data_IF_477226397420
#
_entry.id   IF_477226397420
#
_cell.length_a   1.000
_cell.length_b   1.000
_cell.length_c   1.000
_cell.angle_alpha   90.00
_cell.angle_beta   90.00
_cell.angle_gamma   90.00
#
_symmetry.space_group_name_H-M   'P 1'
#
loop_
_entity.id
_entity.type
_entity.pdbx_description
1 polymer ?
#
# COMPACT_ATOMS: atom_id res chain seq x y z
N UNK A 1 31.24 -12.47 8.88
CA UNK A 1 30.45 -11.46 8.60
C UNK A 1 30.32 -11.24 6.73
N UNK A 2 29.12 -11.63 6.07
CA UNK A 2 28.96 -11.48 4.90
C UNK A 2 29.17 -9.90 4.31
N UNK A 3 29.17 -9.78 3.55
CA UNK A 3 29.13 -8.24 3.21
C UNK A 3 27.74 -8.03 2.61
N UNK A 4 26.48 -7.28 3.09
CA UNK A 4 25.30 -7.27 2.71
C UNK A 4 25.71 -6.35 1.56
N UNK A 5 25.07 -7.02 -0.06
CA UNK A 5 25.13 -5.99 -1.08
C UNK A 5 23.71 -6.00 -1.40
N UNK A 6 22.83 -4.90 -0.89
CA UNK A 6 22.00 -4.37 -1.29
C UNK A 6 21.33 -4.81 -2.68
N UNK A 7 22.36 -4.69 -3.89
CA UNK A 7 21.70 -4.56 -5.31
C UNK A 7 21.71 -5.75 -5.89
N UNK A 8 22.14 -6.78 -5.91
CA UNK A 8 21.83 -8.43 -6.30
C UNK A 8 21.04 -9.46 -5.91
N UNK A 9 19.56 -8.42 -5.92
CA UNK A 9 18.58 -9.01 -5.24
C UNK A 9 17.69 -9.23 -6.91
N UNK A 10 16.79 -10.46 -6.24
CA UNK A 10 15.69 -10.79 -7.58
C UNK A 10 14.83 -9.23 -7.87
N UNK A 11 14.57 -8.70 -6.56
CA UNK A 11 13.82 -7.35 -6.59
C UNK A 11 14.21 -6.55 -7.95
N UNK A 12 15.56 -5.99 -8.21
CA UNK A 12 16.02 -5.40 -9.30
C UNK A 12 14.72 -5.66 -10.59
N UNK A 13 14.74 -7.13 -10.37
CA UNK A 13 13.90 -8.13 -11.94
C UNK A 13 12.34 -7.55 -11.32
N UNK A 14 12.01 -7.75 -10.62
CA UNK A 14 10.91 -7.39 -10.45
C UNK A 14 10.40 -5.81 -10.50
N UNK A 15 11.68 -4.97 -9.33
CA UNK A 15 11.02 -3.68 -10.11
C UNK A 15 11.29 -3.36 -11.67
N UNK A 16 12.08 -3.70 -12.62
CA UNK A 16 12.32 -3.11 -13.66
C UNK A 16 11.06 -3.52 -14.67
N UNK A 17 10.24 -5.05 -13.77
CA UNK A 17 9.31 -5.43 -14.90
C UNK A 17 7.94 -4.75 -14.00
N UNK A 18 7.65 -4.09 -13.04
CA UNK A 18 6.77 -3.30 -12.88
C UNK A 18 7.07 -2.05 -13.50
N UNK A 19 8.33 -1.25 -13.47
CA UNK A 19 8.45 -0.20 -14.43
C UNK A 19 7.77 0.10 -15.49
N UNK A 20 8.22 -1.47 -16.45
CA UNK A 20 7.50 -1.73 -17.65
C UNK A 20 6.16 -2.01 -17.44
N UNK A 21 5.69 -2.30 -16.89
CA UNK A 21 4.11 -2.15 -16.74
C UNK A 21 3.30 -1.22 -16.53
N UNK A 22 4.32 0.35 -15.49
CA UNK A 22 3.62 1.65 -15.34
C UNK A 22 4.35 1.99 -16.46
N UNK A 23 5.30 2.46 -17.41
CA UNK A 23 4.95 2.77 -18.66
C UNK A 23 3.98 2.38 -19.45
N UNK A 24 4.01 1.37 -19.69
CA UNK A 24 2.80 0.87 -20.65
C UNK A 24 1.15 1.54 -20.33
N UNK A 25 0.90 1.71 -18.68
CA UNK A 25 -0.07 2.09 -18.13
C UNK A 25 -0.12 4.08 -18.27
N UNK A 26 1.18 4.65 -18.28
CA UNK A 26 1.19 5.93 -18.61
C UNK A 26 0.94 6.34 -20.01
N UNK A 27 1.44 5.07 -21.10
CA UNK A 27 0.46 5.68 -22.12
C UNK A 27 -0.92 5.12 -22.29
N UNK A 28 -1.01 4.12 -21.96
CA UNK A 28 -2.56 4.04 -21.75
C UNK A 28 -3.81 4.86 -21.33
N UNK A 29 -2.80 5.14 -20.23
CA UNK A 29 -3.89 6.34 -19.37
C UNK A 29 -3.99 7.70 -20.14
N UNK A 30 -5.71 7.95 -20.26
CA UNK A 30 -5.88 10.13 -19.91
C UNK A 30 -5.16 10.13 -18.93
N UNK A 31 -4.43 11.44 -18.91
CA UNK A 31 -3.78 12.25 -17.76
C UNK A 31 -5.39 11.95 -16.79
N UNK A 32 -4.80 11.46 -15.52
CA UNK A 32 -6.40 11.75 -14.63
C UNK A 32 -6.20 13.46 -14.30
N UNK A 33 -6.75 14.27 -14.45
CA UNK A 33 -6.57 15.87 -14.12
C UNK A 33 -6.95 16.05 -12.81
N UNK A 34 -7.45 15.03 -11.82
CA UNK A 34 -8.08 14.92 -10.66
C UNK A 34 -7.28 14.74 -9.40
N UNK A 35 -8.07 15.34 -8.36
CA UNK A 35 -6.98 15.26 -7.62
C UNK A 35 -7.41 13.74 -6.68
N UNK A 36 -6.18 12.85 -6.17
CA UNK A 36 -6.27 11.62 -5.58
C UNK A 36 -7.36 11.50 -4.90
N UNK A 37 -8.59 10.51 -4.51
CA UNK A 37 -8.53 10.33 -4.02
C UNK A 37 -8.18 9.89 -2.47
N UNK A 38 -8.36 9.62 -0.84
CA UNK A 38 -8.50 9.47 0.32
C UNK A 38 -9.44 8.94 0.87
N UNK A 39 -9.26 7.61 1.23
CA UNK A 39 -9.87 7.06 2.46
C UNK A 39 -9.01 6.32 3.61
N UNK A 40 -9.08 7.51 5.11
CA UNK A 40 -8.44 6.80 6.05
C UNK A 40 -9.58 6.05 7.23
N UNK A 41 -9.12 4.73 7.54
CA UNK A 41 -10.02 3.83 8.08
C UNK A 41 -8.83 2.91 8.40
N UNK A 42 -10.07 1.88 8.94
CA UNK A 42 -9.54 0.09 9.51
C UNK A 42 -9.13 -0.69 7.82
N UNK A 43 -8.06 -0.88 8.13
CA UNK A 43 -6.98 -1.96 6.81
C UNK A 43 -7.08 -3.34 8.20
N UNK A 44 -7.98 -4.28 7.49
CA UNK A 44 -8.03 -6.05 8.20
C UNK A 44 -6.68 -6.88 7.36
N UNK A 45 -5.84 -7.29 8.67
CA UNK A 45 -5.09 -8.37 7.83
C UNK A 45 -5.32 -9.46 7.62
N UNK A 46 -4.41 -10.66 7.20
CA UNK A 46 -4.85 -11.77 7.58
C UNK A 46 -3.96 -12.99 6.53
N UNK A 47 -4.09 -14.36 6.75
CA UNK A 47 -3.13 -15.15 6.06
C UNK A 47 -3.81 -15.63 4.29
N UNK A 48 -5.06 -15.27 4.49
CA UNK A 48 -5.95 -15.69 3.67
C UNK A 48 -6.59 -14.41 2.27
N UNK A 49 -6.59 -15.03 1.23
CA UNK A 49 -7.52 -13.88 0.23
C UNK A 49 -8.38 -14.20 0.69
N UNK A 50 -8.98 -12.80 0.62
CA UNK A 50 -10.62 -12.30 0.95
C UNK A 50 -11.21 -12.25 -0.82
N UNK A 51 -12.17 -14.00 -0.87
CA UNK A 51 -13.28 -13.75 -1.83
C UNK A 51 -14.67 -13.46 -1.75
N UNK A 52 -15.74 -13.97 -2.90
CA UNK A 52 -16.88 -14.03 -2.72
C UNK A 52 -17.50 -12.56 -1.88
N UNK A 53 -17.09 -11.65 -1.69
CA UNK A 53 -17.53 -10.46 -1.03
C UNK A 53 -17.80 -10.23 0.72
N UNK A 54 -16.94 -10.88 1.27
CA UNK A 54 -16.41 -11.32 2.86
C UNK A 54 -16.16 -10.19 3.56
N UNK A 55 -15.97 -9.16 2.85
CA UNK A 55 -15.40 -7.99 3.74
C UNK A 55 -16.43 -7.19 4.67
N UNK A 56 -17.81 -7.00 4.29
CA UNK A 56 -18.78 -6.66 5.36
C UNK A 56 -19.05 -8.16 6.38
N UNK A 57 -18.65 -9.12 6.29
CA UNK A 57 -18.59 -10.01 6.80
C UNK A 57 -17.54 -9.99 8.38
N UNK A 58 -16.31 -9.72 7.52
CA UNK A 58 -15.39 -9.35 8.61
C UNK A 58 -15.62 -8.22 9.03
N UNK A 59 -15.84 -6.99 8.78
CA UNK A 59 -16.24 -5.70 9.17
C UNK A 59 -17.52 -5.94 10.56
N UNK A 60 -18.32 -6.60 10.36
CA UNK A 60 -19.06 -7.28 11.71
C UNK A 60 -18.24 -7.85 12.36
N UNK A 61 -17.50 -8.88 12.02
CA UNK A 61 -17.03 -9.67 13.35
C UNK A 61 -15.58 -9.29 13.82
N UNK A 62 -14.86 -8.44 13.53
CA UNK A 62 -13.41 -7.90 13.52
C UNK A 62 -13.38 -5.92 13.92
N UNK A 63 -14.35 -5.71 12.82
CA UNK A 63 -14.27 -3.95 13.21
C UNK A 63 -15.25 -3.21 11.89
N UNK A 64 -15.81 -2.48 12.90
CA UNK A 64 -17.16 -2.15 11.80
C UNK A 64 -16.94 -0.66 10.90
N UNK A 65 -15.73 -0.21 11.26
CA UNK A 65 -14.95 0.69 10.28
C UNK A 65 -14.12 0.23 9.37
N UNK A 66 -13.62 -1.02 9.02
CA UNK A 66 -12.95 -1.52 8.67
C UNK A 66 -13.20 -1.55 6.49
N UNK A 67 -12.26 -0.96 6.06
CA UNK A 67 -12.39 -0.38 5.01
C UNK A 67 -11.75 -1.53 3.57
N UNK A 68 -11.00 -2.13 3.78
CA UNK A 68 -10.47 -3.39 3.29
C UNK A 68 -9.30 -4.19 3.95
N UNK A 69 -8.92 -4.96 3.36
CA UNK A 69 -8.49 -6.56 3.57
C UNK A 69 -6.84 -6.41 2.46
N UNK A 70 -6.05 -7.46 3.19
CA UNK A 70 -5.21 -7.66 2.97
C UNK A 70 -4.37 -8.66 3.68
N UNK A 71 -2.51 -8.77 3.18
CA UNK A 71 -2.26 -9.90 3.86
C UNK A 71 -0.44 -9.38 4.58
N UNK A 72 -0.48 -8.62 4.80
CA UNK A 72 1.24 -8.18 5.17
C UNK A 72 0.62 -7.10 5.70
N UNK A 73 0.16 -5.88 6.15
CA UNK A 73 0.54 -5.05 6.91
C UNK A 73 -0.05 -5.26 8.48
N UNK A 74 -0.90 -5.77 9.38
CA UNK A 74 -0.75 -6.34 10.24
C UNK A 74 1.14 -6.63 11.07
N UNK A 75 1.77 -7.65 10.33
CA UNK A 75 3.22 -8.31 10.61
C UNK A 75 3.74 -7.11 10.23
N UNK A 76 3.80 -5.98 9.31
CA UNK A 76 4.57 -4.69 9.09
C UNK A 76 4.57 -3.99 10.13
N UNK A 77 3.39 -3.56 10.74
CA UNK A 77 3.18 -2.75 12.07
C UNK A 77 3.73 -3.19 13.14
N UNK A 78 3.13 -4.31 13.24
CA UNK A 78 3.79 -5.35 14.47
C UNK A 78 5.59 -5.13 14.62
N UNK A 79 6.31 -4.91 13.66
CA UNK A 79 7.48 -5.18 13.47
C UNK A 79 7.70 -3.86 13.84
N UNK A 80 7.42 -2.31 13.07
CA UNK A 80 7.88 -0.62 13.51
C UNK A 80 7.47 -0.92 14.76
N UNK A 81 6.35 -1.19 15.40
CA UNK A 81 5.55 -0.89 16.96
C UNK A 81 7.26 -1.74 17.62
N UNK A 82 7.09 -2.64 17.72
CA UNK A 82 8.02 -3.58 18.42
C UNK A 82 9.65 -2.94 18.33
N UNK A 83 10.08 -1.76 17.19
CA UNK A 83 11.43 -1.23 16.53
C UNK A 83 11.14 0.38 17.49
N UNK A 84 9.95 0.90 18.05
CA UNK A 84 9.41 1.82 18.40
C UNK A 84 9.59 3.03 17.29
N UNK A 85 9.69 2.55 15.79
CA UNK A 85 9.34 3.45 14.58
C UNK A 85 8.20 3.88 14.18
N UNK A 86 7.68 5.27 14.02
CA UNK A 86 6.75 5.80 13.65
C UNK A 86 6.65 5.22 11.51
N UNK A 87 5.01 4.82 11.84
CA UNK A 87 4.85 4.12 10.04
C UNK A 87 3.55 4.73 10.05
N UNK A 88 3.57 4.31 8.41
CA UNK A 88 2.09 4.53 7.86
C UNK A 88 1.81 3.73 6.83
N UNK A 89 0.66 3.43 6.16
CA UNK A 89 0.22 2.11 5.41
C UNK A 89 -0.58 2.92 4.29
N UNK A 90 0.15 2.87 3.14
CA UNK A 90 -1.10 3.04 1.90
C UNK A 90 -1.32 1.79 1.07
N UNK A 91 -2.91 1.94 0.41
CA UNK A 91 -2.95 0.50 0.07
C UNK A 91 -3.94 1.48 -1.21
N UNK A 92 -3.47 0.83 -2.72
CA UNK A 92 -4.17 0.88 -3.68
C UNK A 92 -5.45 -0.14 -4.20
N UNK A 93 -6.73 0.08 -4.52
CA UNK A 93 -7.41 -1.03 -4.07
C UNK A 93 -7.23 -1.76 -5.31
N UNK A 94 -7.07 -3.00 -5.48
CA UNK A 94 -6.47 -4.06 -6.88
C UNK A 94 -8.20 -4.88 -7.27
N UNK A 95 -8.89 -4.84 -6.24
CA UNK A 95 -10.07 -5.51 -6.32
C UNK A 95 -11.01 -5.30 -5.36
N UNK A 96 -12.34 -6.02 -5.32
CA UNK A 96 -13.63 -5.22 -4.55
C UNK A 96 -13.46 -6.55 -3.53
N UNK A 97 -12.89 -7.67 -3.54
CA UNK A 97 -12.53 -9.58 -3.11
C UNK A 97 -13.68 -9.93 -3.30
N UNK A 98 -14.26 -9.90 -4.35
CA UNK A 98 -15.51 -10.57 -5.09
C UNK A 98 -14.78 -11.61 -6.31
N UNK A 99 -16.21 -11.90 -7.14
CA UNK A 99 -15.65 -12.91 -8.45
C UNK A 99 -15.19 -11.85 -9.37
N UNK A 100 -14.59 -10.52 -9.85
CA UNK A 100 -14.49 -9.67 -10.25
C UNK A 100 -12.94 -9.22 -10.42
N UNK A 101 -12.34 -10.13 -9.78
CA UNK A 101 -11.01 -9.87 -9.33
C UNK A 101 -10.07 -9.64 -10.76
N UNK A 102 -9.53 -9.00 -11.25
CA UNK A 102 -8.08 -8.78 -12.46
C UNK A 102 -7.04 -8.28 -11.98
N UNK A 103 -6.41 -9.69 -12.06
CA UNK A 103 -5.02 -9.04 -12.22
C UNK A 103 -4.22 -7.84 -12.60
N UNK A 104 -4.73 -7.81 -13.83
CA UNK A 104 -4.69 -6.40 -14.55
C UNK A 104 -5.01 -5.42 -13.68
N UNK A 105 -5.61 -5.01 -12.44
CA UNK A 105 -5.80 -3.45 -11.98
C UNK A 105 -4.62 -3.46 -10.95
N UNK A 106 -4.28 -4.83 -10.04
CA UNK A 106 -2.22 -4.99 -9.19
C UNK A 106 -1.67 -3.25 -9.33
N UNK A 107 -1.37 -3.22 -10.98
CA UNK A 107 -0.63 -2.30 -11.19
C UNK A 107 -0.87 -1.17 -10.99
N UNK A 108 -2.51 -0.70 -11.01
CA UNK A 108 -2.73 0.37 -11.16
C UNK A 108 -2.69 0.82 -9.44
N UNK A 109 -3.24 -0.40 -8.67
CA UNK A 109 -3.44 -0.30 -7.07
C UNK A 109 -2.12 0.23 -6.79
N UNK A 110 -0.73 -0.77 -7.18
CA UNK A 110 0.35 -0.29 -6.64
C UNK A 110 0.69 1.27 -7.06
N UNK A 111 0.32 1.91 -8.70
CA UNK A 111 0.58 3.28 -8.90
C UNK A 111 0.09 4.28 -8.07
N UNK A 112 -1.12 4.36 -7.86
CA UNK A 112 -2.15 4.73 -6.57
C UNK A 112 -1.53 4.81 -5.42
N UNK A 113 -0.96 4.24 -4.61
CA UNK A 113 -0.66 3.75 -3.39
C UNK A 113 1.09 4.50 -3.19
N UNK A 114 1.77 4.27 -4.40
CA UNK A 114 2.84 5.11 -4.57
C UNK A 114 2.57 6.84 -4.82
N UNK A 115 1.88 7.33 -5.34
CA UNK A 115 1.35 8.62 -5.43
C UNK A 115 0.69 8.90 -4.08
N UNK A 116 0.04 8.63 -3.50
CA UNK A 116 -0.54 8.45 -2.54
C UNK A 116 0.61 9.08 -1.23
N UNK A 117 1.67 8.22 -1.18
CA UNK A 117 2.73 7.97 -0.26
C UNK A 117 3.62 9.50 -1.00
N UNK A 118 4.23 9.66 -2.26
CA UNK A 118 4.76 10.48 -2.77
C UNK A 118 4.01 11.52 -2.74
N UNK A 119 2.75 12.06 -2.58
CA UNK A 119 2.13 13.45 -2.10
C UNK A 119 2.23 13.42 -0.75
N UNK A 120 2.03 12.38 0.34
CA UNK A 120 2.12 12.40 1.69
C UNK A 120 3.61 13.13 1.92
N UNK A 121 4.48 13.04 1.58
CA UNK A 121 5.52 13.21 1.73
C UNK A 121 6.34 14.62 1.15
N UNK A 122 5.72 14.78 0.34
CA UNK A 122 5.64 16.24 -0.30
C UNK A 122 5.12 17.61 0.27
N UNK A 123 3.94 17.06 0.83
CA UNK A 123 2.95 18.22 1.42
C UNK A 123 2.38 18.06 2.76
N UNK A 124 2.49 17.15 3.54
CA UNK A 124 2.04 16.47 4.89
C UNK A 124 3.51 16.66 5.80
N UNK A 125 4.14 15.40 5.04
CA UNK A 125 5.69 14.97 6.13
C UNK A 125 6.17 16.25 6.29
N UNK A 126 6.55 15.93 7.57
CA UNK A 126 7.36 16.95 8.56
C UNK A 126 7.84 16.24 9.27
N UNK A 127 9.38 16.56 9.37
CA UNK A 127 10.27 15.97 10.16
C UNK A 127 9.81 15.92 11.58
N UNK A 128 10.00 15.17 13.05
CA UNK A 128 10.24 15.92 13.93
C UNK A 128 11.12 17.32 14.22
N UNK A 129 10.83 18.83 14.59
CA UNK A 129 11.82 19.88 14.44
C UNK A 129 12.61 18.88 15.96
N UNK A 130 14.27 18.80 15.45
CA UNK A 130 14.93 19.15 16.67
C UNK A 130 14.30 19.05 17.82
N UNK A 131 14.28 18.77 18.86
CA UNK A 131 14.15 18.78 19.99
C UNK A 131 14.52 20.55 20.62
N UNK A 132 13.71 21.51 20.39
CA UNK A 132 14.31 22.63 21.08
C UNK A 132 13.71 22.67 22.12
N UNK A 133 14.86 22.52 23.45
CA UNK A 133 15.12 22.44 24.86
C UNK A 133 15.18 23.63 25.02
N UNK A 134 13.51 23.99 25.82
CA UNK A 134 13.52 25.07 26.72
C UNK A 134 14.40 24.90 27.88
#
# INVERSE_FOLDING_TARGET
MANYDPHSRRWDKEVKSLMRKFRRIEKETQIFNGSPSFRQGIILSGEKMIKNGKLPEFANEYHEKALACEEEAAGFCRSCEDCGVSWLVFRGISDFGDQSKRKKCQPWAALTAASAASLFLRTEFRLPSEEINF
#
